data_IF_652732137411
#
_entry.id   IF_652732137411
#
_cell.length_a   1.000
_cell.length_b   1.000
_cell.length_c   1.000
_cell.angle_alpha   90.00
_cell.angle_beta   90.00
_cell.angle_gamma   90.00
#
_symmetry.space_group_name_H-M   'P 1'
#
loop_
_entity.id
_entity.type
_entity.pdbx_description
1 polymer ?
#
# COMPACT_ATOMS: atom_id res chain seq x y z
N UNK A 1 -17.84 -36.71 1.18
CA UNK A 1 -16.52 -36.23 1.61
C UNK A 1 -15.70 -36.22 0.40
N UNK A 2 -15.32 -36.33 -0.49
CA UNK A 2 -14.39 -36.13 -1.55
C UNK A 2 -14.06 -34.83 -2.36
N UNK A 3 -13.33 -33.97 -2.41
CA UNK A 3 -12.83 -32.62 -2.76
C UNK A 3 -13.15 -31.42 -2.25
N UNK A 4 -12.11 -31.17 -1.02
CA UNK A 4 -12.34 -29.77 -0.76
C UNK A 4 -10.50 -29.57 -0.74
N UNK A 5 -9.70 -30.95 -0.60
CA UNK A 5 -8.00 -31.01 -0.72
C UNK A 5 -7.75 -30.72 -1.86
N UNK A 6 -8.37 -31.54 -2.96
CA UNK A 6 -7.50 -31.21 -4.54
C UNK A 6 -8.47 -30.38 -5.12
N UNK A 7 -9.06 -29.31 -4.70
CA UNK A 7 -9.40 -27.79 -5.72
C UNK A 7 -7.85 -26.72 -5.49
N UNK A 8 -7.26 -26.94 -4.21
CA UNK A 8 -5.93 -25.82 -4.08
C UNK A 8 -4.86 -26.84 -4.98
N UNK A 9 -4.81 -28.17 -5.21
CA UNK A 9 -3.90 -28.60 -5.90
C UNK A 9 -3.86 -28.59 -7.04
N UNK A 10 -4.74 -28.66 -7.85
CA UNK A 10 -5.24 -28.43 -9.58
C UNK A 10 -5.34 -27.11 -9.25
N UNK A 11 -5.46 -25.67 -8.75
CA UNK A 11 -5.25 -24.51 -8.92
C UNK A 11 -3.34 -24.17 -8.99
N UNK A 12 -2.51 -24.63 -7.89
CA UNK A 12 -1.21 -24.79 -7.93
C UNK A 12 -1.04 -25.72 -9.00
N UNK A 13 -1.51 -26.81 -9.67
CA UNK A 13 -0.78 -27.26 -11.12
C UNK A 13 -1.42 -26.08 -12.29
N UNK A 14 -2.31 -25.32 -12.18
CA UNK A 14 -2.83 -24.58 -13.09
C UNK A 14 -1.65 -22.93 -13.43
N UNK A 15 -1.33 -22.77 -12.19
CA UNK A 15 -0.38 -21.68 -11.06
C UNK A 15 1.10 -21.94 -11.96
N UNK A 16 1.33 -23.09 -12.02
CA UNK A 16 2.60 -23.79 -11.97
C UNK A 16 2.68 -24.03 -13.81
N UNK A 17 1.41 -24.60 -14.45
CA UNK A 17 1.38 -24.50 -16.02
C UNK A 17 1.42 -23.09 -16.50
N UNK A 18 1.06 -22.15 -15.80
CA UNK A 18 0.98 -20.59 -16.29
C UNK A 18 2.38 -20.27 -16.00
N UNK A 19 3.02 -20.76 -15.35
CA UNK A 19 4.45 -20.18 -14.90
C UNK A 19 5.50 -20.71 -15.95
N UNK A 20 5.41 -22.31 -16.87
CA UNK A 20 5.95 -22.87 -17.68
C UNK A 20 6.13 -22.20 -19.16
N UNK A 21 4.46 -21.52 -19.33
CA UNK A 21 4.41 -20.90 -20.52
C UNK A 21 4.78 -19.56 -21.06
N UNK A 22 5.09 -18.86 -19.36
CA UNK A 22 5.56 -17.40 -19.51
C UNK A 22 7.15 -18.04 -19.40
N UNK A 23 7.71 -18.60 -19.18
CA UNK A 23 9.35 -19.30 -18.87
C UNK A 23 9.52 -19.42 -20.64
N UNK A 24 8.76 -20.17 -21.21
CA UNK A 24 9.38 -20.25 -22.48
C UNK A 24 9.54 -19.14 -23.70
N UNK A 25 8.26 -18.03 -22.94
CA UNK A 25 8.57 -17.16 -23.66
C UNK A 25 9.15 -15.78 -23.88
N UNK A 26 9.51 -16.07 -22.64
CA UNK A 26 11.19 -15.01 -22.47
C UNK A 26 12.00 -15.67 -22.80
N UNK A 27 12.25 -16.70 -22.59
CA UNK A 27 13.91 -17.81 -22.78
C UNK A 27 14.03 -17.49 -24.43
N UNK A 28 13.29 -17.72 -25.65
CA UNK A 28 12.70 -17.50 -26.54
C UNK A 28 13.83 -15.81 -27.57
N UNK A 29 13.30 -15.16 -26.04
CA UNK A 29 13.95 -13.47 -26.99
C UNK A 29 15.18 -13.64 -26.39
N UNK A 30 15.70 -13.97 -25.96
CA UNK A 30 17.20 -13.95 -25.41
C UNK A 30 18.15 -14.38 -26.43
N UNK A 31 17.69 -15.07 -27.57
CA UNK A 31 18.16 -16.09 -28.80
C UNK A 31 17.68 -15.38 -29.95
N UNK A 32 16.98 -14.35 -30.47
CA UNK A 32 16.87 -13.65 -31.10
C UNK A 32 17.71 -12.51 -31.71
N UNK A 33 18.14 -12.37 -30.68
CA UNK A 33 19.36 -11.17 -30.99
C UNK A 33 20.18 -11.39 -31.36
N UNK A 34 21.09 -12.38 -32.04
CA UNK A 34 22.33 -13.00 -32.80
C UNK A 34 21.68 -14.14 -33.40
N UNK A 35 21.07 -13.99 -34.93
CA UNK A 35 21.38 -14.35 -36.18
C UNK A 35 20.49 -13.73 -37.19
N UNK A 36 20.80 -12.41 -37.77
CA UNK A 36 20.18 -12.05 -38.99
C UNK A 36 20.79 -13.11 -40.04
N UNK A 37 20.17 -14.28 -40.55
CA UNK A 37 20.32 -14.50 -42.32
C UNK A 37 19.58 -15.24 -42.31
N UNK A 38 18.37 -15.12 -43.77
CA UNK A 38 17.88 -15.65 -44.66
C UNK A 38 16.49 -16.57 -44.56
N UNK A 39 15.67 -16.24 -44.47
CA UNK A 39 14.61 -17.17 -45.73
C UNK A 39 13.65 -18.07 -44.65
N UNK A 40 13.04 -17.50 -43.64
CA UNK A 40 11.89 -18.87 -43.54
C UNK A 40 10.61 -18.38 -43.57
N UNK A 41 9.92 -18.62 -44.11
CA UNK A 41 8.51 -18.12 -44.61
C UNK A 41 7.46 -17.53 -43.53
N UNK A 42 7.03 -16.16 -43.45
CA UNK A 42 5.96 -15.96 -42.44
C UNK A 42 4.70 -15.89 -43.06
N UNK A 43 4.13 -17.30 -42.05
CA UNK A 43 2.59 -17.36 -42.13
C UNK A 43 2.39 -18.64 -41.53
N UNK A 44 3.10 -19.10 -40.33
CA UNK A 44 2.15 -20.17 -40.11
C UNK A 44 1.11 -19.54 -39.03
N UNK A 45 -0.42 -20.36 -38.46
CA UNK A 45 -1.22 -19.79 -37.24
C UNK A 45 -0.37 -19.62 -35.88
N UNK A 46 -0.15 -20.48 -35.64
CA UNK A 46 0.72 -20.22 -33.94
C UNK A 46 1.58 -19.01 -34.18
N UNK A 47 2.08 -18.53 -35.11
CA UNK A 47 3.25 -17.54 -34.95
C UNK A 47 1.94 -16.39 -35.13
N UNK A 48 1.15 -16.47 -35.64
CA UNK A 48 0.34 -15.11 -35.77
C UNK A 48 -0.70 -15.12 -34.11
N UNK A 49 -0.96 -16.33 -33.63
CA UNK A 49 -1.51 -16.38 -32.57
C UNK A 49 -1.23 -15.87 -31.45
N UNK A 50 -0.10 -16.21 -31.39
CA UNK A 50 0.97 -15.89 -30.27
C UNK A 50 1.55 -14.14 -30.49
N UNK A 51 1.57 -13.54 -31.44
CA UNK A 51 1.70 -12.29 -31.84
C UNK A 51 0.41 -11.23 -31.67
N UNK A 52 -1.05 -11.54 -31.51
CA UNK A 52 -2.28 -11.23 -31.65
C UNK A 52 -2.49 -11.62 -30.37
N UNK A 53 -1.79 -12.86 -29.22
CA UNK A 53 -2.41 -12.24 -27.71
C UNK A 53 -1.10 -11.67 -27.08
N UNK A 54 0.11 -11.14 -27.73
CA UNK A 54 0.92 -10.21 -27.05
C UNK A 54 0.61 -8.88 -27.03
N UNK A 55 -0.23 -8.46 -28.69
CA UNK A 55 -0.41 -7.50 -28.95
C UNK A 55 -2.10 -6.97 -27.41
N UNK A 56 -2.65 -8.00 -27.26
CA UNK A 56 -3.33 -7.88 -26.31
C UNK A 56 -3.43 -7.71 -25.30
N UNK A 57 -2.39 -8.58 -24.56
CA UNK A 57 -1.81 -8.39 -23.24
C UNK A 57 -1.21 -6.78 -23.07
N UNK A 58 -0.87 -6.27 -24.34
CA UNK A 58 -0.15 -4.85 -24.20
C UNK A 58 -1.16 -3.91 -24.02
N UNK A 59 -1.90 -4.34 -24.71
CA UNK A 59 -3.35 -3.30 -24.72
C UNK A 59 -4.17 -2.97 -23.35
N UNK A 60 -4.15 -4.35 -22.70
CA UNK A 60 -4.80 -4.46 -21.40
C UNK A 60 -3.77 -4.21 -20.10
N UNK A 61 -2.28 -3.91 -20.40
CA UNK A 61 -1.75 -2.85 -19.59
C UNK A 61 -1.98 -1.70 -19.78
N UNK A 62 -1.74 -1.04 -21.34
CA UNK A 62 -2.13 0.04 -21.37
C UNK A 62 -3.09 0.89 -20.71
N UNK A 63 -4.45 -0.28 -20.59
CA UNK A 63 -6.02 -0.16 -20.18
C UNK A 63 -5.83 0.56 -18.63
N UNK A 64 -4.47 0.07 -17.93
CA UNK A 64 -4.27 0.45 -16.49
C UNK A 64 -3.50 1.47 -16.43
N UNK A 65 -2.35 1.57 -17.00
CA UNK A 65 -1.14 2.32 -17.11
C UNK A 65 -1.10 3.97 -17.68
N UNK A 66 -1.66 3.43 -18.88
CA UNK A 66 -1.95 4.25 -20.39
C UNK A 66 -2.84 5.23 -20.85
N UNK A 67 -4.18 4.60 -19.86
CA UNK A 67 -5.42 5.59 -19.99
C UNK A 67 -5.87 6.60 -20.17
N UNK A 68 -5.95 7.31 -20.98
CA UNK A 68 -6.39 8.98 -20.84
C UNK A 68 -7.67 9.68 -19.92
N UNK A 69 -8.85 8.41 -20.27
CA UNK A 69 -9.66 8.58 -19.73
C UNK A 69 -9.66 8.22 -17.91
N UNK A 70 -9.35 7.19 -17.82
CA UNK A 70 -8.77 7.19 -15.95
C UNK A 70 -7.91 8.12 -15.63
N UNK A 71 -6.69 8.72 -16.34
CA UNK A 71 -6.18 10.29 -15.74
C UNK A 71 -6.74 10.94 -15.86
N UNK A 72 -7.74 11.27 -16.58
CA UNK A 72 -8.61 12.66 -16.41
C UNK A 72 -9.94 12.18 -15.41
N UNK A 73 -10.74 11.30 -15.67
CA UNK A 73 -11.51 10.75 -14.07
C UNK A 73 -10.47 11.07 -13.14
N UNK A 74 -9.41 10.27 -12.59
CA UNK A 74 -8.90 10.94 -11.41
C UNK A 74 -8.28 11.97 -11.36
N UNK A 75 -8.15 13.01 -12.04
CA UNK A 75 -7.31 14.24 -12.25
C UNK A 75 -8.56 15.16 -11.73
N UNK A 76 -9.39 15.17 -12.26
CA UNK A 76 -11.11 15.47 -11.78
C UNK A 76 -11.05 15.20 -10.64
N UNK A 77 -11.47 13.71 -9.75
CA UNK A 77 -11.39 13.57 -8.79
C UNK A 77 -10.64 14.12 -7.71
N UNK A 78 -9.37 14.43 -8.03
CA UNK A 78 -8.21 14.70 -6.91
C UNK A 78 -8.82 16.33 -6.69
N UNK A 79 -8.98 17.03 -7.93
CA UNK A 79 -9.45 18.53 -7.77
C UNK A 79 -10.80 18.53 -7.20
N UNK A 80 -11.78 18.02 -6.70
CA UNK A 80 -12.60 17.79 -5.78
C UNK A 80 -12.52 17.83 -4.92
N UNK A 81 -11.58 16.23 -4.15
CA UNK A 81 -11.12 16.39 -3.08
C UNK A 81 -10.48 17.32 -2.35
N UNK A 82 -9.33 18.02 -2.98
CA UNK A 82 -8.52 19.40 -2.42
C UNK A 82 -9.87 20.60 -2.19
N UNK A 83 -10.44 20.74 -3.58
CA UNK A 83 -11.57 21.92 -2.80
C UNK A 83 -12.26 21.48 -2.14
N UNK A 84 -12.46 20.43 -1.51
CA UNK A 84 -13.63 19.78 -0.63
C UNK A 84 -12.98 19.76 1.04
N UNK A 85 -11.66 19.73 0.87
CA UNK A 85 -10.71 19.78 2.24
C UNK A 85 -10.55 21.24 2.14
N UNK A 86 -10.55 22.06 1.61
CA UNK A 86 -9.91 23.57 1.53
C UNK A 86 -11.41 24.21 2.27
N UNK A 87 -12.48 23.68 1.34
CA UNK A 87 -14.15 24.16 2.00
C UNK A 87 -14.39 23.50 3.41
N UNK A 88 -13.67 22.64 4.26
CA UNK A 88 -14.33 21.74 5.16
C UNK A 88 -13.93 22.71 6.19
N UNK A 89 -15.11 22.66 7.09
CA UNK A 89 -16.09 23.04 8.17
C UNK A 89 -14.15 22.80 9.35
N UNK A 90 -13.71 21.54 9.49
CA UNK A 90 -12.89 21.31 10.24
C UNK A 90 -11.52 21.42 9.73
N UNK A 91 -10.87 22.69 10.06
CA UNK A 91 -9.66 23.00 9.28
C UNK A 91 -8.13 22.67 10.29
N UNK A 92 -8.34 21.52 10.14
CA UNK A 92 -7.37 20.49 10.09
C UNK A 92 -6.53 19.83 8.69
N UNK A 93 -5.20 19.72 9.04
CA UNK A 93 -4.41 20.04 10.25
C UNK A 93 -3.83 21.26 10.41
N UNK A 94 -3.39 21.44 11.65
CA UNK A 94 -2.57 23.16 11.93
C UNK A 94 -1.18 23.30 12.01
N UNK A 95 -0.75 24.33 11.77
CA UNK A 95 0.61 24.45 11.60
C UNK A 95 0.98 24.51 12.72
N UNK A 96 1.95 23.50 13.52
CA UNK A 96 2.80 24.13 15.24
C UNK A 96 4.04 24.05 14.98
N UNK A 97 4.68 24.25 16.40
CA UNK A 97 5.84 24.43 16.49
C UNK A 97 6.47 22.85 16.07
N UNK A 98 7.31 22.67 15.04
CA UNK A 98 7.93 21.20 14.70
C UNK A 98 7.13 20.62 13.49
N UNK A 99 5.98 21.28 12.90
CA UNK A 99 5.78 20.89 11.99
C UNK A 99 6.54 20.89 10.43
N UNK A 100 7.03 21.83 10.37
CA UNK A 100 8.53 22.55 9.21
C UNK A 100 9.48 21.25 9.03
N UNK A 101 9.69 20.55 10.26
CA UNK A 101 10.54 19.51 10.47
C UNK A 101 10.09 18.48 9.76
N UNK A 102 8.89 17.85 9.84
CA UNK A 102 8.33 16.97 9.34
C UNK A 102 7.57 16.70 7.66
N UNK A 103 7.13 17.99 7.47
CA UNK A 103 6.70 18.43 6.14
C UNK A 103 7.27 19.23 5.36
N UNK A 104 7.34 18.94 4.03
CA UNK A 104 7.83 20.39 3.21
C UNK A 104 6.59 21.07 2.84
N UNK A 105 6.67 22.27 3.27
CA UNK A 105 5.61 23.28 3.77
C UNK A 105 5.56 23.98 1.72
N UNK A 106 6.21 24.05 1.26
CA UNK A 106 6.51 24.77 0.10
C UNK A 106 5.60 24.10 -0.98
N UNK A 107 4.98 22.86 -1.16
CA UNK A 107 4.26 21.45 -1.66
C UNK A 107 2.96 22.16 -1.03
N UNK A 108 2.59 22.54 0.06
CA UNK A 108 1.38 22.90 0.69
C UNK A 108 0.68 24.39 0.55
N UNK A 109 -0.47 24.95 0.44
CA UNK A 109 -0.66 25.68 0.48
C UNK A 109 -1.43 26.86 1.80
N UNK A 110 -0.94 27.10 2.14
CA UNK A 110 -1.22 27.73 3.75
C UNK A 110 -2.15 28.71 4.25
N UNK A 111 -3.45 28.70 4.77
CA UNK A 111 -4.86 29.48 4.56
C UNK A 111 -4.94 29.93 6.57
N UNK A 112 -5.49 31.05 6.47
CA UNK A 112 -5.74 31.43 7.94
C UNK A 112 -6.91 31.11 8.39
N UNK A 113 -7.19 30.71 9.75
CA UNK A 113 -8.41 30.66 10.10
C UNK A 113 -8.78 32.00 10.10
N UNK A 114 -10.06 32.86 10.03
CA UNK A 114 -10.45 34.08 9.70
C UNK A 114 -11.01 34.51 11.34
N UNK A 115 -11.35 34.30 12.29
CA UNK A 115 -11.93 34.07 13.50
C UNK A 115 -10.71 33.78 14.72
N UNK A 116 -9.57 33.58 14.38
CA UNK A 116 -8.65 33.16 14.99
C UNK A 116 -7.06 33.73 14.52
N UNK A 117 -6.83 34.61 15.43
CA UNK A 117 -5.90 35.74 14.60
C UNK A 117 -4.36 34.82 14.13
N UNK A 118 -3.94 33.88 15.18
CA UNK A 118 -2.56 33.32 14.97
C UNK A 118 -2.34 31.79 14.16
N UNK A 119 -3.81 31.16 13.92
CA UNK A 119 -3.45 29.61 13.62
C UNK A 119 -3.58 29.84 12.24
N UNK A 120 -2.81 29.44 11.17
CA UNK A 120 -3.08 28.60 10.14
C UNK A 120 -2.61 27.36 9.82
N UNK A 121 -3.39 26.87 9.21
CA UNK A 121 -3.72 25.30 8.61
C UNK A 121 -3.28 25.37 6.97
N UNK A 122 -2.83 23.97 6.83
CA UNK A 122 -2.30 23.30 5.67
C UNK A 122 -3.21 22.85 4.65
N UNK A 123 -2.75 22.91 3.51
CA UNK A 123 -4.22 22.01 2.50
C UNK A 123 -3.13 21.23 1.53
N UNK A 124 -3.07 20.40 1.27
CA UNK A 124 -1.97 19.87 -0.05
C UNK A 124 -2.46 20.63 -1.33
N UNK A 125 -1.49 20.36 -2.18
CA UNK A 125 -1.46 21.03 -3.64
C UNK A 125 -1.24 19.61 -4.66
N UNK A 126 -2.04 20.00 -5.72
CA UNK A 126 -1.52 19.03 -7.10
C UNK A 126 -0.37 18.68 -7.46
N UNK A 127 0.73 19.39 -6.81
CA UNK A 127 2.28 19.12 -6.86
C UNK A 127 2.49 18.49 -5.48
N UNK A 128 2.26 18.49 -4.86
CA UNK A 128 2.41 17.21 -3.00
C UNK A 128 2.51 16.03 -4.22
N UNK A 129 3.32 15.26 -3.69
CA UNK A 129 3.67 13.87 -3.93
C UNK A 129 3.64 13.13 -3.00
N UNK A 130 2.95 11.49 -3.27
CA UNK A 130 2.68 10.60 -2.66
C UNK A 130 2.89 10.24 -1.00
N UNK A 131 4.35 11.09 -0.61
CA UNK A 131 4.99 10.50 0.69
C UNK A 131 4.67 12.00 1.42
N UNK A 132 4.47 13.27 0.66
CA UNK A 132 3.82 14.30 1.26
C UNK A 132 2.18 14.18 1.83
N UNK A 133 1.39 13.07 0.84
CA UNK A 133 -0.01 12.90 1.38
C UNK A 133 0.06 12.01 2.73
N UNK A 134 1.22 11.07 2.78
CA UNK A 134 1.45 10.05 3.81
C UNK A 134 1.44 11.08 4.96
N UNK A 135 2.45 11.80 5.07
CA UNK A 135 3.05 12.40 6.26
C UNK A 135 2.03 13.49 6.60
N UNK A 136 0.79 14.04 5.68
CA UNK A 136 -0.30 14.91 6.07
C UNK A 136 -1.31 14.09 6.55
N UNK A 137 -1.67 12.56 6.21
CA UNK A 137 -2.44 11.46 7.17
C UNK A 137 -1.93 11.52 8.33
N UNK A 138 -0.54 11.14 8.32
CA UNK A 138 -0.70 11.51 10.00
C UNK A 138 -0.61 12.59 10.83
N UNK A 139 -0.19 13.62 9.97
CA UNK A 139 -0.28 14.82 10.68
C UNK A 139 -2.29 15.18 11.09
N UNK A 140 -2.60 14.95 10.05
CA UNK A 140 -4.62 14.87 9.97
C UNK A 140 -4.88 13.39 11.53
N UNK A 141 -4.22 12.68 11.03
CA UNK A 141 -4.79 11.49 12.49
C UNK A 141 -4.24 11.73 13.96
N UNK A 142 -2.68 12.45 13.95
CA UNK A 142 -2.57 13.29 15.57
C UNK A 142 -3.56 14.43 15.92
N UNK A 143 -3.43 14.89 15.19
CA UNK A 143 -4.66 16.20 15.60
C UNK A 143 -6.31 15.79 15.87
N UNK A 144 -6.97 14.44 15.05
CA UNK A 144 -8.08 14.18 14.91
C UNK A 144 -8.23 12.95 16.23
N UNK A 145 -6.78 13.07 16.69
CA UNK A 145 -6.99 11.80 17.83
C UNK A 145 -7.49 13.02 19.29
N UNK A 146 -6.58 14.08 19.40
CA UNK A 146 -6.26 14.79 19.84
C UNK A 146 -7.32 16.05 20.44
N UNK A 147 -7.91 16.08 19.07
CA UNK A 147 -9.37 17.04 19.16
C UNK A 147 -10.76 16.31 19.21
N UNK A 148 -10.33 14.77 19.61
CA UNK A 148 -11.61 13.76 19.46
C UNK A 148 -13.03 14.09 20.46
N UNK A 149 -14.14 13.97 19.93
CA UNK A 149 -15.24 13.91 20.64
C UNK A 149 -16.61 13.84 19.51
N UNK A 150 -17.41 12.70 20.27
CA UNK A 150 -18.75 12.31 19.89
C UNK A 150 -19.29 12.94 18.72
N UNK A 151 -19.08 14.68 19.17
CA UNK A 151 -20.26 15.61 18.46
C UNK A 151 -19.79 15.75 16.76
N UNK A 152 -18.20 15.79 16.70
CA UNK A 152 -16.96 16.06 15.93
C UNK A 152 -16.80 14.63 15.56
N UNK A 153 -17.17 13.74 15.60
CA UNK A 153 -16.28 11.99 15.03
C UNK A 153 -16.75 12.04 13.54
N UNK A 154 -18.62 11.89 12.95
CA UNK A 154 -18.39 11.64 11.86
C UNK A 154 -17.54 12.58 10.96
N UNK A 155 -17.67 13.96 11.50
CA UNK A 155 -16.88 14.75 10.45
C UNK A 155 -15.01 14.28 10.45
N UNK A 156 -14.82 14.11 11.68
CA UNK A 156 -13.38 12.85 11.65
C UNK A 156 -13.35 11.99 10.97
N UNK A 157 -14.08 11.20 10.75
CA UNK A 157 -13.79 10.05 9.70
C UNK A 157 -14.07 10.31 8.82
N UNK A 158 -15.25 11.56 8.07
CA UNK A 158 -15.14 11.72 7.03
C UNK A 158 -13.27 12.50 6.47
N UNK A 159 -13.25 13.19 7.35
CA UNK A 159 -11.75 13.84 6.64
C UNK A 159 -10.82 12.47 6.45
N UNK A 160 -10.62 11.67 7.72
CA UNK A 160 -9.55 10.21 7.36
C UNK A 160 -10.09 9.67 5.77
N UNK A 161 -11.53 9.60 5.47
CA UNK A 161 -11.78 8.85 4.06
C UNK A 161 -11.10 9.55 2.78
N UNK A 162 -11.48 10.58 3.15
CA UNK A 162 -11.07 11.43 1.86
C UNK A 162 -9.71 11.59 1.54
N UNK A 163 -9.35 11.99 3.23
CA UNK A 163 -7.53 12.01 2.76
C UNK A 163 -7.15 10.67 2.25
N UNK A 164 -7.49 9.28 2.72
CA UNK A 164 -7.11 7.69 2.31
C UNK A 164 -7.23 7.71 0.96
N UNK A 165 -8.25 8.08 0.42
CA UNK A 165 -9.05 8.70 -1.35
C UNK A 165 -7.67 9.32 -2.08
N UNK A 166 -7.65 10.32 -1.45
CA UNK A 166 -6.74 11.30 -2.17
C UNK A 166 -5.31 10.86 -2.14
N UNK A 167 -4.53 9.78 -1.11
CA UNK A 167 -3.52 8.95 -0.95
C UNK A 167 -3.73 8.15 -2.35
N UNK A 168 -4.52 6.95 -2.26
CA UNK A 168 -5.07 6.44 -3.08
C UNK A 168 -4.44 6.89 -5.08
N UNK A 169 -5.30 8.03 -5.18
CA UNK A 169 -5.24 8.46 -6.05
C UNK A 169 -4.08 9.11 -6.63
N UNK A 170 -3.22 9.66 -5.55
CA UNK A 170 -1.83 10.20 -5.90
C UNK A 170 -0.75 8.52 -6.53
N UNK A 171 -0.99 8.05 -5.73
CA UNK A 171 -0.51 6.93 -5.88
C UNK A 171 -0.95 5.79 -7.49
N UNK A 172 -2.36 6.09 -7.80
CA UNK A 172 -3.06 5.56 -8.94
C UNK A 172 -2.36 5.97 -10.42
N UNK A 173 -2.14 7.69 -10.22
CA UNK A 173 -1.64 8.47 -10.65
C UNK A 173 -0.25 8.87 -11.33
N UNK A 174 0.78 8.25 -10.23
CA UNK A 174 1.88 8.08 -10.65
C UNK A 174 2.68 7.01 -11.75
N UNK A 175 2.05 5.79 -12.49
CA UNK A 175 2.44 5.23 -13.45
C UNK A 175 1.51 5.86 -14.72
N UNK A 176 0.24 6.50 -14.60
CA UNK A 176 -0.08 7.19 -15.92
C UNK A 176 0.41 8.08 -16.20
N UNK A 177 1.39 9.01 -15.43
CA UNK A 177 2.26 10.25 -15.24
C UNK A 177 3.48 9.67 -16.07
N UNK A 178 3.85 8.86 -15.59
CA UNK A 178 5.05 8.78 -16.20
C UNK A 178 4.87 7.91 -17.51
N UNK A 179 4.06 6.98 -17.81
CA UNK A 179 3.77 6.57 -19.12
C UNK A 179 3.26 7.77 -20.10
N UNK A 180 2.74 8.59 -19.50
CA UNK A 180 2.06 9.85 -20.75
C UNK A 180 2.91 10.97 -21.32
N UNK A 181 4.17 10.77 -20.22
CA UNK A 181 5.59 11.54 -20.46
C UNK A 181 6.66 10.90 -21.35
N UNK A 182 6.74 9.54 -20.80
CA UNK A 182 7.87 8.81 -21.25
C UNK A 182 7.51 8.00 -22.80
N UNK A 183 5.80 7.51 -22.63
CA UNK A 183 5.59 6.41 -23.66
C UNK A 183 6.15 5.11 -23.55
N UNK A 184 6.43 4.54 -22.41
CA UNK A 184 7.47 3.90 -21.73
C UNK A 184 6.41 2.80 -20.81
N UNK A 185 5.97 1.64 -20.78
CA UNK A 185 5.35 0.81 -20.07
C UNK A 185 5.83 0.58 -19.10
N UNK A 186 7.11 0.37 -19.37
CA UNK A 186 8.59 -0.33 -18.17
C UNK A 186 8.83 0.90 -17.15
N UNK A 187 9.43 1.53 -17.61
CA UNK A 187 9.58 3.42 -17.02
C UNK A 187 8.59 3.38 -15.62
N UNK A 188 7.12 3.22 -16.38
CA UNK A 188 5.77 3.54 -15.72
C UNK A 188 5.67 2.75 -14.68
N UNK A 189 6.09 1.34 -14.63
CA UNK A 189 5.97 0.21 -13.85
C UNK A 189 7.03 0.63 -12.76
N UNK A 190 8.57 0.73 -13.07
CA UNK A 190 9.67 0.72 -12.23
C UNK A 190 9.55 2.01 -10.87
N UNK A 191 8.76 3.38 -11.84
CA UNK A 191 8.08 4.47 -11.48
C UNK A 191 7.40 4.45 -10.30
N UNK A 192 6.53 3.19 -10.40
CA UNK A 192 5.48 2.90 -9.18
C UNK A 192 6.18 2.17 -8.29
N UNK A 193 7.06 1.07 -8.65
CA UNK A 193 7.90 0.13 -7.41
C UNK A 193 8.84 1.23 -6.82
N UNK A 194 9.71 2.03 -7.70
CA UNK A 194 10.49 3.08 -6.87
C UNK A 194 9.71 3.44 -5.51
N UNK A 195 8.60 4.00 -5.52
CA UNK A 195 7.63 4.90 -4.26
C UNK A 195 7.56 3.69 -3.36
N UNK A 196 7.69 2.41 -3.12
CA UNK A 196 7.88 1.62 -2.05
C UNK A 196 9.27 1.09 -1.72
N UNK A 197 10.31 0.82 -2.89
CA UNK A 197 11.57 0.58 -2.71
C UNK A 197 12.62 1.97 -2.66
N UNK A 198 12.47 3.07 -2.99
CA UNK A 198 13.46 4.21 -2.89
C UNK A 198 13.00 5.00 -1.68
N UNK A 199 12.41 4.87 -0.70
CA UNK A 199 13.05 5.49 0.49
C UNK A 199 14.60 5.26 0.09
N UNK A 200 15.12 6.11 0.42
CA UNK A 200 16.47 6.48 0.69
C UNK A 200 16.45 5.55 1.87
N UNK A 201 17.68 5.18 1.92
CA UNK A 201 18.00 3.71 2.85
C UNK A 201 18.12 4.81 4.24
N UNK A 202 17.56 5.00 4.94
CA UNK A 202 17.85 5.94 6.39
C UNK A 202 17.53 4.53 7.19
N UNK A 203 18.62 4.41 7.76
CA UNK A 203 18.86 3.48 8.51
C UNK A 203 18.46 3.90 9.86
N UNK A 204 17.33 4.32 10.40
CA UNK A 204 16.74 4.26 11.48
C UNK A 204 16.47 2.92 11.56
N UNK A 205 17.00 2.42 12.56
CA UNK A 205 17.14 1.40 13.09
C UNK A 205 15.74 0.84 13.11
N UNK A 206 15.08 -0.39 12.60
CA UNK A 206 14.18 -0.70 12.27
C UNK A 206 13.27 -0.52 14.33
N UNK A 207 12.22 0.41 15.17
CA UNK A 207 12.30 0.38 16.17
C UNK A 207 12.00 -1.30 17.30
N UNK A 208 11.95 -2.68 16.42
CA UNK A 208 11.92 -3.74 16.45
C UNK A 208 13.71 -4.02 16.94
N UNK A 209 14.49 -3.03 16.55
CA UNK A 209 15.96 -3.72 16.59
C UNK A 209 16.13 -5.06 15.68
N UNK A 210 17.09 -6.10 16.55
CA UNK A 210 17.37 -7.12 15.99
C UNK A 210 15.89 -8.04 16.19
N UNK A 211 15.12 -8.17 14.88
CA UNK A 211 13.88 -9.06 15.32
C UNK A 211 14.21 -10.70 15.58
N UNK A 212 15.75 -10.85 15.13
CA UNK A 212 16.03 -12.73 15.46
C UNK A 212 15.81 -12.34 17.02
N UNK A 213 16.48 -11.71 17.45
CA UNK A 213 16.66 -11.63 19.39
C UNK A 213 15.19 -11.58 19.85
N UNK A 214 14.52 -10.46 19.01
CA UNK A 214 12.89 -10.01 19.17
C UNK A 214 12.28 -11.79 19.44
N UNK A 215 12.14 -12.30 18.10
CA UNK A 215 11.28 -13.44 18.02
C UNK A 215 11.99 -14.80 18.82
N UNK A 216 13.33 -14.65 19.60
CA UNK A 216 13.56 -15.52 20.00
C UNK A 216 13.39 -15.43 21.71
N UNK A 217 13.04 -14.03 22.02
CA UNK A 217 12.59 -14.09 23.57
C UNK A 217 11.43 -14.02 23.29
N UNK A 218 10.45 -13.97 22.57
CA UNK A 218 8.78 -13.89 22.14
C UNK A 218 8.79 -15.76 22.05
N UNK A 219 9.36 -16.04 21.49
CA UNK A 219 8.99 -17.56 21.62
C UNK A 219 9.23 -18.31 22.56
N UNK A 220 10.59 -17.93 23.63
CA UNK A 220 10.80 -18.56 24.87
C UNK A 220 9.75 -17.83 26.36
N UNK A 221 9.21 -17.04 25.66
CA UNK A 221 7.66 -16.33 26.58
C UNK A 221 6.68 -17.33 26.52
N UNK A 222 6.58 -17.22 25.46
CA UNK A 222 5.32 -17.75 25.21
C UNK A 222 5.13 -19.80 25.73
N UNK A 223 6.64 -20.03 25.08
CA UNK A 223 6.69 -21.80 25.78
C UNK A 223 6.48 -21.55 27.43
N UNK A 224 6.86 -20.82 27.95
CA UNK A 224 7.41 -20.53 29.51
C UNK A 224 5.61 -20.19 29.92
N UNK A 225 4.83 -19.47 29.31
CA UNK A 225 3.44 -19.43 29.55
C UNK A 225 2.75 -20.73 29.16
N UNK A 226 2.99 -21.13 28.43
CA UNK A 226 2.58 -22.86 27.41
C UNK A 226 2.90 -23.67 28.76
N UNK A 227 3.94 -23.98 29.52
CA UNK A 227 4.15 -24.98 30.13
C UNK A 227 4.29 -24.72 31.94
N UNK A 228 3.32 -23.41 32.07
CA UNK A 228 3.07 -23.02 33.11
C UNK A 228 1.83 -23.69 33.65
N UNK A 229 1.75 -24.63 34.81
CA UNK A 229 0.32 -25.29 35.21
C UNK A 229 -0.47 -24.56 35.82
N UNK A 230 -0.09 -23.53 36.44
CA UNK A 230 -0.79 -22.27 37.47
C UNK A 230 -1.27 -21.33 36.53
N UNK A 231 -1.65 -21.18 35.31
CA UNK A 231 -1.82 -20.63 34.72
C UNK A 231 -3.31 -21.59 33.44
N UNK A 232 -4.04 -21.03 34.15
CA UNK A 232 -5.33 -21.69 33.40
C UNK A 232 -5.25 -20.92 31.59
N UNK A 233 -5.67 -19.73 31.94
CA UNK A 233 -5.82 -18.98 30.39
C UNK A 233 -4.86 -18.52 29.57
N UNK A 234 -3.67 -19.56 29.06
CA UNK A 234 -2.53 -18.83 28.57
C UNK A 234 -2.95 -18.13 26.90
N UNK A 235 -4.08 -18.38 26.90
CA UNK A 235 -4.09 -16.84 25.59
C UNK A 235 -3.99 -15.53 26.20
N UNK A 236 -4.97 -15.53 27.48
CA UNK A 236 -5.61 -14.24 27.72
C UNK A 236 -4.59 -13.62 28.47
N UNK A 237 -3.50 -14.46 28.96
CA UNK A 237 -1.91 -14.06 29.77
C UNK A 237 -1.22 -13.53 28.95
N UNK A 238 -1.41 -14.52 28.12
CA UNK A 238 -0.26 -13.55 27.21
C UNK A 238 -0.56 -12.32 26.28
N UNK A 239 -1.78 -12.11 26.02
CA UNK A 239 -2.40 -11.10 25.52
C UNK A 239 -2.13 -9.35 26.74
N UNK A 240 -2.92 -9.81 27.69
CA UNK A 240 -3.20 -8.84 29.08
C UNK A 240 -1.97 -8.76 29.44
N UNK A 241 -1.01 -9.49 29.58
CA UNK A 241 -0.51 -9.44 30.90
C UNK A 241 -0.41 -8.82 32.03
N UNK A 242 0.39 -7.92 32.13
CA UNK A 242 -0.61 -7.02 33.50
C UNK A 242 -1.63 -6.05 33.43
N UNK A 243 -2.69 -6.77 33.84
CA UNK A 243 -4.18 -6.19 34.22
C UNK A 243 -4.40 -4.89 34.69
N UNK A 244 -3.18 -4.50 34.82
CA UNK A 244 -3.49 -2.91 35.07
C UNK A 244 -3.17 -1.87 34.18
N UNK A 245 -3.93 -1.60 33.40
CA UNK A 245 -4.16 -0.90 32.20
C UNK A 245 -5.23 -0.02 32.41
N UNK A 246 -5.47 1.24 32.56
CA UNK A 246 -6.16 2.24 32.60
C UNK A 246 -6.76 2.64 30.92
N UNK A 247 -7.18 1.80 30.68
CA UNK A 247 -7.48 2.37 29.00
C UNK A 247 -8.49 2.94 28.49
N UNK A 248 -10.04 2.04 29.02
CA UNK A 248 -10.58 2.51 28.24
C UNK A 248 -11.63 3.67 28.31
N UNK A 249 -11.19 4.68 28.86
CA UNK A 249 -11.76 6.52 28.83
C UNK A 249 -10.75 6.81 27.95
N UNK A 250 -9.51 7.11 27.68
CA UNK A 250 -8.74 7.19 26.99
C UNK A 250 -9.80 7.99 25.50
N UNK A 251 -9.18 8.97 24.70
CA UNK A 251 -9.33 9.76 23.89
C UNK A 251 -8.61 8.78 22.87
N UNK A 252 -7.84 8.22 22.56
CA UNK A 252 -7.40 7.51 21.56
C UNK A 252 -7.77 5.97 21.63
N UNK A 253 -8.43 5.34 22.15
CA UNK A 253 -9.21 4.30 22.33
C UNK A 253 -9.69 3.47 21.83
N UNK A 254 -10.57 4.36 20.58
CA UNK A 254 -11.06 3.99 19.05
C UNK A 254 -9.93 4.39 18.05
N UNK A 255 -9.09 4.11 18.48
CA UNK A 255 -7.40 4.56 17.59
C UNK A 255 -6.49 3.64 17.70
N UNK A 256 -5.88 3.20 16.40
CA UNK A 256 -4.73 2.21 16.85
C UNK A 256 -3.74 2.82 16.93
N UNK A 257 -3.42 3.97 17.07
CA UNK A 257 -2.38 4.53 17.21
C UNK A 257 -2.65 5.48 18.56
N UNK A 258 -1.63 6.29 19.57
CA UNK A 258 -1.74 7.39 19.57
C UNK A 258 -1.59 8.41 19.23
N UNK A 259 -1.67 9.79 19.63
CA UNK A 259 -1.02 10.81 18.81
C UNK A 259 0.37 11.65 18.60
N UNK A 260 0.92 10.00 18.39
CA UNK A 260 2.84 10.17 18.00
C UNK A 260 2.82 9.77 16.75
N UNK A 261 2.97 10.33 15.68
CA UNK A 261 3.45 10.44 14.46
C UNK A 261 4.74 9.23 14.51
N UNK A 262 5.50 9.66 15.21
CA UNK A 262 6.86 8.42 14.94
C UNK A 262 6.46 7.38 15.38
N UNK A 263 5.33 6.88 15.97
CA UNK A 263 4.59 5.89 16.26
C UNK A 263 4.31 4.87 14.89
N UNK A 264 3.52 6.26 14.11
CA UNK A 264 2.89 6.06 12.57
C UNK A 264 3.62 5.59 11.97
N UNK A 265 4.66 6.61 12.03
CA UNK A 265 6.04 6.27 10.92
C UNK A 265 6.69 4.80 11.21
N UNK A 266 6.62 3.94 12.58
CA UNK A 266 7.41 2.78 12.89
C UNK A 266 6.80 1.58 12.25
N UNK A 267 5.34 2.16 12.59
CA UNK A 267 4.16 0.97 12.06
C UNK A 267 4.41 0.98 10.42
N UNK A 268 4.74 2.01 9.60
CA UNK A 268 4.96 1.66 8.33
C UNK A 268 6.30 1.26 8.19
N UNK A 269 7.23 1.59 8.63
CA UNK A 269 8.38 1.04 8.46
C UNK A 269 8.54 -0.86 8.83
N UNK A 270 8.10 -1.22 9.88
CA UNK A 270 7.39 -2.37 10.22
C UNK A 270 7.20 -3.11 8.49
N UNK A 271 6.16 -2.39 8.60
CA UNK A 271 5.06 -2.86 7.17
C UNK A 271 6.09 -3.16 6.02
N UNK A 272 6.84 -1.70 5.82
CA UNK A 272 7.91 -1.73 4.43
C UNK A 272 8.70 -2.71 4.46
N UNK A 273 9.67 -3.14 5.55
CA UNK A 273 10.69 -4.15 5.69
C UNK A 273 10.09 -5.71 5.76
N UNK A 274 8.77 -5.90 5.78
CA UNK A 274 8.16 -7.19 5.13
C UNK A 274 7.90 -7.10 4.07
N UNK A 275 7.68 -6.04 3.52
CA UNK A 275 7.05 -5.98 1.60
C UNK A 275 5.68 -6.05 2.08
N UNK A 276 5.35 -5.58 2.86
CA UNK A 276 4.11 -5.24 3.14
C UNK A 276 3.32 -3.79 3.24
N UNK A 277 4.27 -2.72 2.70
CA UNK A 277 4.13 -1.70 2.65
C UNK A 277 2.82 -1.60 1.51
N UNK A 278 2.34 -1.83 0.54
CA UNK A 278 1.18 -1.69 0.19
C UNK A 278 0.16 -2.23 0.35
N UNK A 279 -0.07 -2.70 1.41
CA UNK A 279 -1.15 -3.47 1.74
C UNK A 279 -1.58 -2.53 2.86
N UNK A 280 -0.70 -2.04 4.15
CA UNK A 280 -0.83 -1.20 5.09
C UNK A 280 -1.26 0.40 4.25
N UNK A 281 -0.53 0.99 2.52
CA UNK A 281 -0.93 2.48 2.50
C UNK A 281 -2.44 2.32 1.78
N UNK A 282 -2.72 0.94 1.68
CA UNK A 282 -4.38 0.96 0.51
C UNK A 282 -5.33 0.79 1.75
N UNK A 283 -5.17 -0.03 2.46
CA UNK A 283 -5.51 -1.01 3.33
C UNK A 283 -6.78 -1.91 2.43
N UNK A 284 -7.64 -2.91 2.81
CA UNK A 284 -8.09 -3.87 2.31
C UNK A 284 -9.61 -3.52 1.25
N UNK A 285 -9.05 -2.34 0.27
CA UNK A 285 -9.58 -2.12 -0.49
C UNK A 285 -9.66 -2.48 -2.00
N UNK A 286 -10.53 -3.25 -2.04
CA UNK A 286 -10.92 -4.38 -3.02
C UNK A 286 -10.39 -4.14 -4.73
N UNK A 287 -11.08 -3.07 -4.77
CA UNK A 287 -10.58 -2.47 -6.34
C UNK A 287 -9.24 -1.85 -6.35
N UNK A 288 -8.49 -1.02 -5.35
CA UNK A 288 -7.53 -0.06 -5.03
C UNK A 288 -5.95 -1.52 -4.97
N UNK A 289 -6.13 -2.47 -3.87
CA UNK A 289 -5.64 -3.72 -3.94
C UNK A 289 -5.32 -4.71 -5.06
N UNK A 290 -6.60 -4.52 -5.51
CA UNK A 290 -6.77 -5.30 -6.90
C UNK A 290 -6.04 -4.80 -8.16
N UNK A 291 -6.24 -3.89 -8.61
CA UNK A 291 -5.06 -3.31 -9.14
C UNK A 291 -3.96 -3.06 -8.89
N UNK A 292 -3.15 -2.39 -7.93
CA UNK A 292 -1.94 -2.64 -7.69
C UNK A 292 -1.46 -3.86 -7.42
N UNK A 293 -1.90 -5.11 -6.86
CA UNK A 293 -1.40 -6.15 -7.18
C UNK A 293 -1.41 -6.79 -8.68
N UNK A 294 -2.21 -6.87 -9.39
CA UNK A 294 -2.26 -6.65 -10.65
C UNK A 294 -0.31 -6.12 -11.42
N UNK A 295 -1.15 -4.97 -10.92
CA UNK A 295 0.59 -4.06 -11.44
C UNK A 295 1.61 -4.94 -11.32
N UNK A 296 1.92 -5.45 -10.11
CA UNK A 296 3.26 -5.32 -9.01
C UNK A 296 3.17 -6.43 -9.87
N UNK A 297 2.23 -7.73 -10.37
CA UNK A 297 2.61 -8.98 -10.57
C UNK A 297 3.27 -8.71 -12.18
N UNK A 298 2.54 -7.83 -13.32
CA UNK A 298 3.06 -7.25 -14.02
C UNK A 298 4.92 -6.45 -14.12
N UNK A 299 5.10 -5.78 -13.56
CA UNK A 299 6.43 -5.34 -13.17
C UNK A 299 7.56 -6.07 -12.83
N UNK A 300 7.32 -7.41 -12.37
CA UNK A 300 8.25 -8.36 -11.83
C UNK A 300 8.26 -9.42 -12.56
N UNK A 301 9.22 -9.84 -13.95
CA UNK A 301 9.29 -11.37 -14.44
C UNK A 301 10.26 -12.07 -13.52
N UNK A 302 10.22 -11.33 -12.28
CA UNK A 302 11.00 -12.73 -10.90
C UNK A 302 10.53 -12.26 -9.48
N UNK A 303 9.30 -12.48 -8.87
CA UNK A 303 8.47 -12.76 -7.49
C UNK A 303 7.94 -13.41 -7.02
N UNK A 304 7.94 -15.03 -7.11
CA UNK A 304 7.23 -16.61 -6.77
C UNK A 304 6.87 -15.96 -5.15
N UNK A 305 7.39 -15.06 -4.05
CA UNK A 305 7.19 -14.74 -2.98
C UNK A 305 6.10 -14.15 -2.63
N UNK A 306 5.51 -13.06 -3.17
CA UNK A 306 4.49 -12.46 -2.86
C UNK A 306 3.11 -13.60 -3.55
N UNK A 307 2.83 -14.17 -4.11
CA UNK A 307 1.91 -15.14 -4.25
C UNK A 307 1.62 -16.49 -3.15
N UNK A 308 2.14 -16.68 -2.69
CA UNK A 308 2.19 -17.42 -1.57
C UNK A 308 2.26 -16.72 -0.10
N UNK A 309 2.14 -15.59 -0.22
CA UNK A 309 1.74 -14.96 1.42
C UNK A 309 0.19 -14.63 1.15
N UNK A 310 -0.04 -13.95 0.03
CA UNK A 310 -1.86 -13.96 -0.43
C UNK A 310 -2.28 -15.31 -0.12
N UNK A 311 -2.39 -15.87 -0.61
CA UNK A 311 -2.69 -17.98 -0.61
C UNK A 311 -2.02 -17.94 1.16
N UNK A 312 -1.80 -18.04 1.63
CA UNK A 312 -1.74 -18.06 3.50
C UNK A 312 -2.74 -16.79 3.84
N UNK A 313 -2.87 -15.62 3.37
CA UNK A 313 -3.78 -15.20 3.91
C UNK A 313 -5.57 -15.52 4.11
N UNK A 314 -5.52 -15.54 2.39
CA UNK A 314 -6.72 -16.19 2.18
C UNK A 314 -7.06 -18.31 2.67
N UNK A 315 -6.25 -18.52 2.85
CA UNK A 315 -6.60 -19.74 3.82
C UNK A 315 -6.45 -19.47 5.02
N UNK A 316 -6.10 -18.50 5.50
CA UNK A 316 -6.49 -17.66 7.32
C UNK A 316 -7.99 -17.68 7.13
N UNK A 317 -8.48 -16.63 6.00
CA UNK A 317 -9.44 -16.11 6.28
C UNK A 317 -10.77 -17.62 6.03
N UNK A 318 -10.74 -18.29 5.19
CA UNK A 318 -11.66 -19.53 4.79
C UNK A 318 -11.85 -20.30 5.69
N UNK A 319 -10.15 -20.85 6.74
CA UNK A 319 -10.27 -21.59 8.35
C UNK A 319 -10.74 -21.35 9.37
N UNK A 320 -11.66 -19.86 8.99
CA UNK A 320 -11.77 -18.59 10.25
C UNK A 320 -13.86 -18.66 10.16
N UNK A 321 -14.03 -19.41 9.10
CA UNK A 321 -15.55 -19.60 8.73
C UNK A 321 -16.38 -21.05 8.55
#
# INVERSE_FOLDING_TARGET
>A
MVSFFKTPIIIFFFLLCLNEKVLCSINENENLGENKNENANVNTPENLNKLLNEYDNIEQLKSMIGNDELHKNLTILEKLILESLEKDKLKYPLLKQGTEQLIDISKFNKKNITDADDETYIIPTVQSSFHDIVKYEHLIKEQSIEIYNSDISDKIKKKIFIVRTLKTIKLMLIPLNSYKQNNDLKSALEELNNVFTNKEAQKESSPIGDHGTFFRKLLTHVRTIKENEDIENKGETLILGDNKIDVMNSNDFFFTTNSNVKFMENLDDITNEYGLGLINHLGPHLIALGHFVVLIYLCTPFCTWFLILLYLCTIQFCTFF
#
